data_IF_879890432636
#
_entry.id   IF_879890432636
#
_cell.length_a   1.000
_cell.length_b   1.000
_cell.length_c   1.000
_cell.angle_alpha   90.00
_cell.angle_beta   90.00
_cell.angle_gamma   90.00
#
_symmetry.space_group_name_H-M   'P 1'
#
loop_
_entity.id
_entity.type
_entity.pdbx_description
1 polymer ?
#
# COMPACT_ATOMS: atom_id res chain seq x y z
N UNK A 1 22.43 -17.24 -8.99
CA UNK A 1 20.90 -17.00 -9.37
C UNK A 1 20.20 -16.57 -7.92
N UNK A 2 20.41 -15.29 -7.71
CA UNK A 2 19.39 -14.74 -6.56
C UNK A 2 18.72 -13.49 -6.58
N UNK A 3 18.19 -13.31 -7.81
CA UNK A 3 17.16 -12.58 -8.12
C UNK A 3 17.04 -11.75 -6.69
N UNK A 4 17.33 -10.70 -6.70
CA UNK A 4 17.12 -9.27 -5.79
C UNK A 4 16.27 -8.05 -7.01
N UNK A 5 15.31 -7.99 -6.76
CA UNK A 5 14.77 -6.89 -7.78
C UNK A 5 14.88 -5.82 -6.47
N UNK A 6 15.29 -4.66 -6.75
CA UNK A 6 16.01 -3.91 -7.95
C UNK A 6 14.92 -2.59 -7.72
N UNK A 7 15.20 -1.56 -7.25
CA UNK A 7 14.85 -0.05 -7.16
C UNK A 7 14.76 0.56 -8.62
N UNK A 8 13.63 1.13 -8.91
CA UNK A 8 13.75 2.06 -9.62
C UNK A 8 12.22 1.87 -10.23
N UNK A 9 11.09 2.76 -9.98
CA UNK A 9 10.35 2.65 -11.47
C UNK A 9 10.36 4.21 -11.65
N UNK A 10 10.40 5.26 -11.87
CA UNK A 10 10.32 6.60 -11.98
C UNK A 10 9.60 6.58 -13.23
N UNK A 11 8.15 7.07 -12.55
CA UNK A 11 6.72 7.01 -13.44
C UNK A 11 5.73 7.94 -12.66
N UNK A 12 5.84 9.07 -12.18
CA UNK A 12 5.10 9.33 -11.84
C UNK A 12 3.30 9.69 -12.75
N UNK A 13 2.07 9.94 -13.15
CA UNK A 13 1.58 10.57 -11.88
C UNK A 13 -0.15 9.47 -11.85
N UNK A 14 -0.52 9.47 -10.51
CA UNK A 14 -1.61 9.83 -10.57
C UNK A 14 -3.40 9.43 -11.50
N UNK A 15 -2.94 8.54 -12.18
CA UNK A 15 -4.15 8.34 -13.41
C UNK A 15 -4.90 6.60 -13.12
N UNK A 16 -6.11 6.94 -12.56
CA UNK A 16 -6.74 5.65 -13.03
C UNK A 16 -6.05 5.21 -10.84
N UNK A 17 -6.02 5.49 -10.33
CA UNK A 17 -5.77 4.88 -8.66
C UNK A 17 -6.49 3.42 -8.57
N UNK A 18 -6.66 2.47 -8.87
CA UNK A 18 -7.19 1.13 -8.62
C UNK A 18 -7.21 0.66 -7.36
N UNK A 19 -7.77 0.05 -6.93
CA UNK A 19 -7.62 -0.67 -5.53
C UNK A 19 -6.29 -1.83 -5.95
N UNK A 20 -5.96 -1.94 -6.54
CA UNK A 20 -4.59 -3.06 -6.98
C UNK A 20 -3.63 -1.62 -6.87
N UNK A 21 -3.94 -0.96 -7.41
CA UNK A 21 -2.75 0.31 -7.34
C UNK A 21 -2.20 0.68 -5.38
N UNK A 22 -3.48 0.55 -5.10
CA UNK A 22 -3.70 0.82 -3.16
C UNK A 22 -3.06 0.04 -2.81
N UNK A 23 -3.41 -1.53 -3.25
CA UNK A 23 -3.10 -2.31 -1.81
C UNK A 23 -1.44 -2.97 -2.80
N UNK A 24 -1.16 -2.59 -4.05
CA UNK A 24 0.44 -2.75 -4.46
C UNK A 24 1.39 -1.85 -3.78
N UNK A 25 0.79 -0.48 -3.63
CA UNK A 25 1.95 0.70 -2.83
C UNK A 25 2.14 0.56 -1.93
N UNK A 26 0.79 -0.22 -0.93
CA UNK A 26 1.02 0.02 0.31
C UNK A 26 1.90 -1.63 0.64
N UNK A 27 1.85 -2.94 -0.09
CA UNK A 27 2.69 -3.75 0.55
C UNK A 27 4.48 -3.19 -0.39
N UNK A 28 4.26 -2.46 -1.21
CA UNK A 28 5.97 -2.14 -1.34
C UNK A 28 6.38 -1.07 -0.45
N UNK A 29 5.33 -0.27 0.22
CA UNK A 29 5.63 0.41 1.43
C UNK A 29 6.31 -0.31 2.55
N UNK A 30 5.01 -1.09 2.79
CA UNK A 30 5.12 -1.66 4.94
C UNK A 30 5.47 -3.37 4.78
N UNK A 31 5.35 -3.75 3.26
CA UNK A 31 5.28 -5.64 2.81
C UNK A 31 4.03 -5.93 3.84
N UNK A 32 3.56 -7.41 3.19
CA UNK A 32 2.47 -8.11 3.80
C UNK A 32 2.42 -8.26 5.35
N UNK A 33 3.45 -8.43 5.63
CA UNK A 33 3.65 -8.59 7.09
C UNK A 33 2.88 -7.76 8.37
N UNK A 34 3.25 -6.21 7.77
CA UNK A 34 3.00 -5.26 8.58
C UNK A 34 1.14 -5.01 7.94
N UNK A 35 1.31 -5.01 6.95
CA UNK A 35 -0.34 -5.15 6.25
C UNK A 35 -1.22 -5.60 6.92
N UNK A 36 -1.17 -6.81 7.59
CA UNK A 36 -1.73 -8.22 8.28
C UNK A 36 -1.79 -7.63 9.45
N UNK A 37 -1.03 -6.76 10.27
CA UNK A 37 -0.98 -6.60 11.52
C UNK A 37 -1.77 -4.79 11.65
N UNK A 38 -1.83 -4.04 10.53
CA UNK A 38 -3.01 -3.17 10.76
C UNK A 38 -4.67 -3.34 10.15
N UNK A 39 -4.30 -4.01 9.32
CA UNK A 39 -5.73 -5.12 8.62
C UNK A 39 -5.68 -6.48 8.86
N UNK A 40 -5.97 -6.90 9.76
CA UNK A 40 -6.10 -8.31 10.92
C UNK A 40 -6.89 -9.06 9.58
N UNK A 41 -6.40 -9.76 8.63
CA UNK A 41 -6.97 -10.62 7.54
C UNK A 41 -6.22 -11.57 7.08
N UNK A 42 -6.55 -12.70 7.15
CA UNK A 42 -5.70 -13.94 6.40
C UNK A 42 -5.16 -13.86 5.19
N UNK A 43 -5.51 -13.28 4.43
CA UNK A 43 -5.15 -12.90 3.12
C UNK A 43 -3.73 -12.53 2.47
N UNK A 44 -3.22 -11.37 4.16
CA UNK A 44 -1.92 -10.61 4.10
C UNK A 44 -1.03 -11.44 4.71
N UNK A 45 -1.44 -13.42 5.14
CA UNK A 45 -0.70 -13.77 6.29
C UNK A 45 -0.48 -15.03 5.40
N UNK A 46 -1.28 -15.98 5.12
CA UNK A 46 -1.81 -17.01 4.16
C UNK A 46 -1.59 -17.53 3.20
N UNK A 47 -1.91 -15.97 2.25
CA UNK A 47 -1.96 -16.47 0.69
C UNK A 47 -1.24 -14.82 0.22
N UNK A 48 -0.58 -14.08 0.59
CA UNK A 48 0.16 -13.00 0.01
C UNK A 48 0.40 -12.59 -1.37
N UNK A 49 -1.22 -12.52 -1.88
CA UNK A 49 -0.68 -11.93 -3.48
C UNK A 49 -2.17 -10.66 -3.70
N UNK A 50 -1.47 -9.90 -4.33
CA UNK A 50 -2.53 -8.91 -4.98
C UNK A 50 -3.70 -8.91 -5.65
N UNK A 51 -3.58 -10.14 -6.72
CA UNK A 51 -5.46 -11.02 -6.71
C UNK A 51 -5.83 -11.50 -6.01
N UNK A 52 -5.60 -11.91 -4.70
CA UNK A 52 -5.58 -12.67 -3.66
C UNK A 52 -6.87 -11.97 -2.39
N UNK A 53 -5.63 -10.79 -2.72
CA UNK A 53 -6.32 -9.63 -1.70
C UNK A 53 -7.40 -8.67 -2.63
N UNK A 54 -6.80 -8.26 -3.47
CA UNK A 54 -8.68 -7.70 -4.60
C UNK A 54 -9.92 -8.91 -4.63
N UNK A 55 -9.28 -10.25 -4.95
CA UNK A 55 -10.92 -11.00 -4.26
C UNK A 55 -11.43 -11.22 -3.08
N UNK A 56 -10.79 -10.98 -2.22
CA UNK A 56 -10.91 -11.02 -0.59
C UNK A 56 -11.42 -9.48 -0.66
N UNK A 57 -11.13 -8.11 -0.52
CA UNK A 57 -11.46 -6.79 -0.76
C UNK A 57 -13.13 -6.72 -1.78
N UNK A 58 -13.18 -7.74 -2.78
CA UNK A 58 -14.48 -7.39 -3.33
C UNK A 58 -15.68 -8.39 -2.81
N UNK A 59 -15.38 -9.31 -1.91
CA UNK A 59 -16.13 -9.88 -0.63
C UNK A 59 -16.03 -9.36 0.61
N UNK A 60 -15.52 -8.66 1.01
CA UNK A 60 -15.56 -8.00 2.33
C UNK A 60 -15.10 -5.90 2.35
N UNK A 61 -16.37 -5.29 2.47
CA UNK A 61 -16.07 -4.11 1.96
C UNK A 61 -15.59 -3.63 3.33
N UNK A 62 -15.65 -3.99 4.02
CA UNK A 62 -15.10 -3.29 5.38
C UNK A 62 -13.33 -3.14 5.35
N UNK A 63 -13.00 -4.44 4.70
CA UNK A 63 -11.52 -4.56 4.97
C UNK A 63 -11.36 -3.42 3.17
N UNK A 64 -12.24 -3.10 2.51
CA UNK A 64 -11.60 -2.53 1.66
C UNK A 64 -11.39 -1.03 1.94
N UNK A 65 -12.03 -0.52 2.59
CA UNK A 65 -12.42 0.76 3.39
C UNK A 65 -11.65 1.39 4.40
N UNK A 66 -10.88 -0.18 5.27
CA UNK A 66 -9.53 0.42 5.66
C UNK A 66 -8.23 0.07 4.89
N UNK A 67 -8.48 -0.48 3.98
CA UNK A 67 -7.24 -0.04 2.93
C UNK A 67 -6.89 0.74 2.38
N UNK A 68 -7.90 1.72 2.09
CA UNK A 68 -8.49 2.96 1.25
C UNK A 68 -7.86 3.85 2.36
N UNK A 69 -8.30 3.60 3.65
CA UNK A 69 -8.10 4.67 4.97
C UNK A 69 -6.12 4.77 4.87
N UNK A 70 -5.98 3.67 5.45
CA UNK A 70 -4.10 3.54 5.35
C UNK A 70 -3.59 4.05 4.40
N UNK A 71 -4.01 3.65 3.19
CA UNK A 71 -3.59 4.78 1.83
C UNK A 71 -3.07 6.13 1.89
N UNK A 72 -4.29 6.63 2.17
CA UNK A 72 -4.50 8.28 2.15
C UNK A 72 -3.62 8.46 3.73
N UNK A 73 -3.43 7.65 4.68
CA UNK A 73 -2.63 8.28 5.68
C UNK A 73 -1.46 7.84 5.41
N UNK A 74 -0.97 6.97 4.72
CA UNK A 74 0.25 6.98 4.44
C UNK A 74 0.45 8.46 3.28
N UNK A 75 -0.60 8.56 2.80
CA UNK A 75 -0.44 9.84 0.77
C UNK A 75 0.15 10.99 2.15
N UNK A 76 -0.73 11.60 3.22
CA UNK A 76 -0.96 12.47 4.09
C UNK A 76 0.42 12.49 4.89
N UNK A 77 1.00 11.52 5.61
CA UNK A 77 2.38 11.72 5.67
C UNK A 77 3.37 11.17 5.35
N UNK A 78 3.65 11.10 4.35
CA UNK A 78 4.39 11.39 2.96
C UNK A 78 4.32 12.93 2.39
N UNK A 79 3.24 13.16 2.13
CA UNK A 79 3.28 14.74 1.82
C UNK A 79 3.45 15.89 2.51
N UNK A 80 4.09 15.50 4.12
CA UNK A 80 3.55 16.39 5.00
C UNK A 80 5.34 16.07 5.18
N UNK A 81 6.02 14.62 5.09
CA UNK A 81 7.49 14.75 5.07
C UNK A 81 8.20 14.99 3.75
N UNK A 82 7.53 15.12 2.57
CA UNK A 82 8.23 16.26 1.28
C UNK A 82 7.88 17.84 1.23
N UNK A 83 6.88 18.61 2.61
CA UNK A 83 6.79 19.77 2.30
C UNK A 83 7.92 20.11 3.57
N UNK A 84 8.33 19.15 4.48
CA UNK A 84 9.03 19.50 6.23
C UNK A 84 10.56 19.04 5.28
N UNK A 85 11.31 20.11 4.14
CA UNK A 85 12.79 20.45 4.00
C UNK A 85 12.75 21.44 5.29
N UNK A 86 14.34 22.39 4.72
CA UNK A 86 14.62 22.70 6.33
C UNK A 86 14.47 24.25 5.56
N UNK A 87 12.72 24.84 6.11
CA UNK A 87 13.26 26.14 6.16
C UNK A 87 11.63 26.55 6.96
N UNK A 88 11.77 26.99 7.99
CA UNK A 88 10.71 27.23 9.27
C UNK A 88 11.34 27.57 10.25
N UNK A 89 12.14 28.34 11.22
CA UNK A 89 12.41 29.20 11.77
C UNK A 89 13.40 30.18 11.74
#
# INVERSE_FOLDING_TARGET
>A
MSDQPGSSQAKNPLHGLTLEAIVTALVEHYGWAELGQQINIRCFTDDPSIKSSLKFLRKTPWAREKVESLYLYVQRKQAKLNKEGPDGV
#
